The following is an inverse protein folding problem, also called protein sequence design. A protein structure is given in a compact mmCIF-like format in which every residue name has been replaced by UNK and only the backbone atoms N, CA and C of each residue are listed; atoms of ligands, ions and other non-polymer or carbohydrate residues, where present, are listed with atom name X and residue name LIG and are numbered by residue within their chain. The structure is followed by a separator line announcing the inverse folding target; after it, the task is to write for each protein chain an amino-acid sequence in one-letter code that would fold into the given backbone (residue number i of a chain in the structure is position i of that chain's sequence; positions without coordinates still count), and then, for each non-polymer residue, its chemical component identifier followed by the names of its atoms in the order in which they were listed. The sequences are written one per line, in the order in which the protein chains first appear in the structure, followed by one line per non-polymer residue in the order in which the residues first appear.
data_IF_568406466224
#
_entry.id   IF_568406466224
#
_cell.length_a   1.000
_cell.length_b   1.000
_cell.length_c   1.000
_cell.angle_alpha   90.00
_cell.angle_beta   90.00
_cell.angle_gamma   90.00
#
_symmetry.space_group_name_H-M   'P 1'
#
loop_
_entity.id
_entity.type
_entity.pdbx_description
1 polymer ?
#
# COMPACT_ATOMS: atom_id res chain seq x y z
N UNK A 1 66.77 -2.38 -9.62
CA UNK A 1 66.31 -1.10 -9.44
C UNK A 1 64.63 -1.85 -9.32
N UNK A 2 64.36 -2.35 -8.35
CA UNK A 2 63.08 -3.22 -8.29
C UNK A 2 61.98 -2.40 -8.68
N UNK A 3 60.64 -2.38 -9.81
CA UNK A 3 59.98 -1.53 -9.73
C UNK A 3 58.45 -2.22 -9.10
N UNK A 4 58.55 -1.45 -7.20
CA UNK A 4 57.75 -1.33 -6.46
C UNK A 4 55.92 -1.67 -7.60
N UNK A 5 55.41 -2.48 -7.42
CA UNK A 5 53.98 -2.76 -7.61
C UNK A 5 53.06 -2.56 -6.78
N UNK A 6 53.43 -1.23 -6.64
CA UNK A 6 51.93 0.07 -6.23
C UNK A 6 50.94 -0.46 -6.72
N UNK A 7 50.03 -1.77 -6.44
CA UNK A 7 49.02 -1.25 -6.95
C UNK A 7 48.11 -0.15 -7.00
N UNK A 8 48.31 0.12 -8.45
CA UNK A 8 47.02 1.53 -8.30
C UNK A 8 45.72 0.73 -8.19
N UNK A 9 45.19 1.42 -6.93
CA UNK A 9 44.64 1.07 -6.27
C UNK A 9 43.40 2.04 -7.31
N UNK A 10 43.06 1.41 -8.32
CA UNK A 10 41.95 2.29 -9.10
C UNK A 10 40.50 2.84 -8.25
N UNK A 11 40.94 4.00 -7.89
CA UNK A 11 40.08 5.12 -7.12
C UNK A 11 38.47 4.17 -7.83
N UNK A 12 37.58 3.55 -7.01
CA UNK A 12 36.09 3.44 -8.07
C UNK A 12 35.68 4.41 -8.74
N UNK A 13 35.79 4.51 -9.89
CA UNK A 13 35.07 5.53 -11.00
C UNK A 13 34.14 5.99 -10.14
N UNK A 14 33.94 7.43 -10.51
CA UNK A 14 32.84 8.10 -9.57
C UNK A 14 31.82 7.96 -10.84
N UNK A 15 31.11 6.87 -11.15
CA UNK A 15 30.05 6.61 -11.81
C UNK A 15 28.84 7.62 -11.80
N UNK A 16 28.55 8.28 -12.78
CA UNK A 16 28.00 9.32 -12.84
C UNK A 16 26.76 9.21 -12.34
N UNK A 17 25.85 10.30 -11.46
CA UNK A 17 25.17 10.20 -10.46
C UNK A 17 23.57 9.91 -11.33
N UNK A 18 23.32 10.35 -12.58
CA UNK A 18 22.71 10.05 -13.47
C UNK A 18 22.29 8.81 -13.60
N UNK A 19 23.63 7.53 -13.89
CA UNK A 19 24.09 6.36 -14.36
C UNK A 19 23.24 5.72 -13.18
N UNK A 20 23.44 5.75 -12.13
CA UNK A 20 23.17 5.54 -11.08
C UNK A 20 22.13 5.72 -10.67
N UNK A 21 20.98 6.43 -10.90
CA UNK A 21 19.60 7.07 -10.69
C UNK A 21 18.87 6.38 -11.47
N UNK A 22 19.08 6.25 -12.91
CA UNK A 22 18.19 6.12 -13.78
C UNK A 22 18.71 4.26 -14.19
N UNK A 23 19.75 3.75 -14.20
CA UNK A 23 20.04 2.68 -14.25
C UNK A 23 21.02 1.69 -12.82
N UNK A 24 19.94 1.56 -11.60
CA UNK A 24 20.96 1.50 -10.75
C UNK A 24 21.02 -0.37 -10.99
N UNK A 25 22.91 -0.92 -10.20
CA UNK A 25 22.78 -1.89 -10.54
C UNK A 25 22.31 -2.84 -9.91
N UNK A 26 21.67 -3.80 -10.60
CA UNK A 26 20.81 -5.03 -9.70
C UNK A 26 21.79 -6.33 -9.68
N UNK A 27 23.10 -6.40 -9.59
CA UNK A 27 24.15 -7.40 -9.59
C UNK A 27 23.93 -7.85 -7.85
N UNK A 28 23.39 -6.95 -7.21
CA UNK A 28 23.49 -7.27 -5.40
C UNK A 28 22.02 -7.51 -5.07
N UNK A 29 22.00 -8.55 -4.00
CA UNK A 29 20.42 -8.31 -3.26
C UNK A 29 20.39 -7.48 -2.97
N UNK A 30 21.10 -6.78 -2.15
CA UNK A 30 20.40 -5.40 -1.07
C UNK A 30 20.35 -4.15 -2.29
N UNK A 31 20.69 -4.06 -3.20
CA UNK A 31 20.66 -2.93 -4.18
C UNK A 31 19.15 -3.31 -5.16
N UNK A 32 18.66 -4.40 -5.19
CA UNK A 32 17.50 -4.95 -5.49
C UNK A 32 16.07 -4.72 -4.91
N UNK A 33 16.23 -4.98 -4.07
CA UNK A 33 15.20 -4.36 -2.41
C UNK A 33 15.21 -3.15 -2.73
N UNK A 34 16.34 -2.19 -2.41
CA UNK A 34 16.17 -0.18 -2.60
C UNK A 34 15.73 -0.22 -4.02
N UNK A 35 15.99 -1.23 -5.58
CA UNK A 35 15.04 -0.54 -6.15
C UNK A 35 13.44 -0.99 -6.27
N UNK A 36 13.26 -1.59 -5.70
CA UNK A 36 12.05 -2.23 -5.74
C UNK A 36 11.03 -1.47 -4.71
N UNK A 37 12.23 -0.96 -3.37
CA UNK A 37 11.38 -0.19 -2.53
C UNK A 37 11.27 1.40 -3.02
N UNK A 38 11.90 1.91 -3.96
CA UNK A 38 11.96 3.12 -4.72
C UNK A 38 10.55 3.44 -5.52
N UNK A 39 10.30 1.93 -6.32
CA UNK A 39 9.13 1.68 -7.13
C UNK A 39 7.60 1.82 -6.35
N UNK A 40 8.02 1.46 -4.74
CA UNK A 40 6.83 1.16 -4.11
C UNK A 40 6.52 2.54 -3.72
N UNK A 41 7.98 3.46 -3.49
CA UNK A 41 7.65 4.77 -2.66
C UNK A 41 7.45 5.49 -3.70
N UNK A 42 7.71 5.32 -5.41
CA UNK A 42 7.22 6.20 -6.43
C UNK A 42 5.83 5.89 -6.57
N UNK A 43 5.43 4.89 -6.51
CA UNK A 43 3.58 4.63 -6.62
C UNK A 43 2.92 5.79 -5.40
N UNK A 44 3.28 5.23 -3.91
CA UNK A 44 2.70 5.71 -3.16
C UNK A 44 2.48 7.08 -3.35
N UNK A 45 3.49 7.70 -4.08
CA UNK A 45 3.76 9.50 -4.05
C UNK A 45 2.92 9.91 -5.36
N UNK A 46 2.87 8.93 -6.38
CA UNK A 46 1.70 8.99 -7.82
C UNK A 46 0.01 8.84 -6.81
N UNK A 47 -0.03 7.74 -6.41
CA UNK A 47 -1.23 7.87 -5.83
C UNK A 47 -1.77 9.16 -4.85
N UNK A 48 -0.80 9.44 -3.43
CA UNK A 48 -1.18 10.40 -2.09
C UNK A 48 -1.40 11.89 -3.56
N UNK A 49 -0.48 12.27 -4.94
CA UNK A 49 -0.28 13.17 -5.42
C UNK A 49 -1.86 13.30 -6.21
N UNK A 50 -2.43 12.15 -6.57
CA UNK A 50 -3.91 12.00 -7.15
C UNK A 50 -4.89 12.46 -6.56
N UNK A 51 -4.82 11.55 -4.98
CA UNK A 51 -5.63 11.94 -4.05
C UNK A 51 -6.05 13.48 -3.72
N UNK A 52 -4.78 13.86 -3.85
CA UNK A 52 -4.61 15.64 -3.24
C UNK A 52 -5.28 16.20 -4.62
N UNK A 53 -4.68 16.16 -5.36
CA UNK A 53 -5.06 16.72 -6.68
C UNK A 53 -6.69 16.71 -6.71
N UNK A 54 -7.72 15.37 -6.59
CA UNK A 54 -8.95 15.07 -6.67
C UNK A 54 -9.63 15.74 -5.18
N UNK A 55 -9.26 16.49 -4.42
CA UNK A 55 -9.36 16.76 -3.14
C UNK A 55 -9.45 18.29 -3.56
N UNK A 56 -8.55 18.79 -4.38
CA UNK A 56 -8.82 20.39 -4.37
C UNK A 56 -10.08 20.50 -5.26
N UNK A 57 -10.99 19.62 -5.66
CA UNK A 57 -11.38 19.40 -6.88
C UNK A 57 -10.70 20.30 -8.32
N UNK A 58 -9.37 19.92 -8.77
CA UNK A 58 -8.46 19.75 -9.84
C UNK A 58 -8.65 19.09 -10.82
N UNK A 59 -9.53 17.49 -10.17
CA UNK A 59 -9.63 16.50 -11.18
C UNK A 59 -10.80 15.77 -10.70
N UNK A 60 -11.43 15.21 -11.75
CA UNK A 60 -12.87 14.34 -11.73
C UNK A 60 -12.84 13.36 -10.61
N UNK A 61 -13.60 13.05 -9.85
CA UNK A 61 -13.72 11.98 -8.95
C UNK A 61 -12.92 10.36 -9.18
N UNK A 62 -13.19 10.35 -10.60
CA UNK A 62 -12.58 9.14 -11.40
C UNK A 62 -11.45 8.91 -10.88
N UNK A 63 -10.57 10.04 -10.58
CA UNK A 63 -8.85 10.08 -10.21
C UNK A 63 -8.85 9.97 -8.63
N UNK A 64 -9.80 9.72 -8.33
CA UNK A 64 -9.91 9.18 -6.55
C UNK A 64 -9.84 7.24 -6.45
N UNK A 65 -10.58 6.70 -7.63
CA UNK A 65 -10.30 5.38 -7.98
C UNK A 65 -9.13 4.74 -8.72
N UNK A 66 -8.22 5.57 -9.73
CA UNK A 66 -7.11 5.46 -9.94
C UNK A 66 -6.36 5.96 -8.62
N UNK A 67 -6.17 6.37 -7.78
CA UNK A 67 -5.25 6.39 -6.89
C UNK A 67 -5.13 5.86 -6.16
N UNK A 68 -6.52 5.08 -6.07
CA UNK A 68 -6.96 4.00 -4.64
C UNK A 68 -5.79 2.52 -5.35
N UNK A 69 -6.24 2.67 -6.94
CA UNK A 69 -5.75 1.29 -7.59
C UNK A 69 -3.63 1.47 -7.83
N UNK A 70 -3.33 2.50 -7.88
CA UNK A 70 -2.00 2.64 -7.87
C UNK A 70 -1.48 2.46 -6.50
N UNK A 71 -2.20 2.66 -5.00
CA UNK A 71 -2.14 2.80 -4.00
C UNK A 71 -1.61 1.19 -3.88
N UNK A 72 -3.02 0.03 -4.19
CA UNK A 72 -2.86 -0.95 -4.31
C UNK A 72 -1.78 -1.66 -5.13
N UNK A 73 -1.38 -0.79 -6.21
CA UNK A 73 -0.17 -1.57 -7.34
C UNK A 73 0.99 -1.58 -6.05
N UNK A 74 1.16 -0.46 -5.77
CA UNK A 74 2.27 0.43 -4.71
C UNK A 74 3.13 -1.25 -3.59
N UNK A 75 1.54 -1.41 -2.37
CA UNK A 75 1.80 -2.57 -1.85
C UNK A 75 2.29 -3.66 -2.82
N UNK A 76 1.25 -4.22 -3.64
CA UNK A 76 2.11 -4.93 -4.73
C UNK A 76 3.42 -5.71 -5.12
N UNK A 77 4.13 -4.44 -5.34
CA UNK A 77 5.24 -4.01 -5.83
C UNK A 77 6.21 -4.54 -4.98
N UNK A 78 5.24 -3.84 -3.40
CA UNK A 78 6.83 -4.22 -2.18
C UNK A 78 6.69 -5.82 -1.49
N UNK A 79 5.66 -6.52 -2.31
CA UNK A 79 5.15 -8.24 -2.28
C UNK A 79 6.24 -8.80 -3.10
N UNK A 80 6.94 -7.91 -4.47
CA UNK A 80 8.10 -8.33 -5.22
C UNK A 80 7.11 -9.51 -6.11
N UNK A 81 6.36 -8.65 -6.37
CA UNK A 81 5.32 -9.29 -7.46
C UNK A 81 5.60 -8.53 -9.23
N UNK A 82 5.88 -9.56 -9.72
CA UNK A 82 5.98 -9.14 -11.12
C UNK A 82 4.73 -8.84 -12.09
N UNK A 83 3.90 -9.26 -11.84
CA UNK A 83 2.77 -8.63 -12.36
C UNK A 83 2.27 -7.27 -12.56
N UNK A 84 2.31 -7.14 -11.10
CA UNK A 84 2.04 -6.24 -10.33
C UNK A 84 2.71 -4.66 -11.29
N UNK A 85 3.89 -5.05 -10.61
CA UNK A 85 4.68 -4.17 -11.39
C UNK A 85 4.73 -3.94 -12.88
N UNK A 86 4.31 -5.11 -13.43
CA UNK A 86 4.28 -4.46 -15.41
C UNK A 86 2.69 -3.85 -15.36
N UNK A 87 1.78 -4.48 -14.85
CA UNK A 87 0.33 -3.82 -14.40
C UNK A 87 0.70 -2.14 -13.93
N UNK A 88 0.97 -2.04 -13.16
CA UNK A 88 1.67 -0.28 -12.57
C UNK A 88 2.10 0.17 -13.50
N UNK A 89 3.40 -0.48 -13.98
CA UNK A 89 3.78 0.75 -15.51
C UNK A 89 2.95 0.93 -16.95
N UNK A 90 2.32 -0.18 -17.06
CA UNK A 90 1.43 0.22 -18.03
C UNK A 90 0.13 0.93 -17.92
N UNK A 91 -0.53 0.42 -16.55
CA UNK A 91 -1.60 1.91 -16.04
C UNK A 91 -1.09 2.87 -15.95
N UNK A 92 0.33 3.58 -15.50
CA UNK A 92 0.78 4.74 -15.46
C UNK A 92 0.88 5.19 -17.04
N UNK A 93 1.29 4.77 -18.04
CA UNK A 93 1.54 5.05 -19.23
C UNK A 93 0.10 5.53 -19.79
N UNK A 94 -0.88 4.55 -19.95
CA UNK A 94 -1.95 5.04 -19.95
C UNK A 94 -2.72 5.41 -19.84
N UNK A 95 -2.42 6.15 -18.21
CA UNK A 95 -3.10 7.20 -17.44
C UNK A 95 -2.43 8.78 -18.48
N UNK A 96 -1.05 8.64 -18.78
CA UNK A 96 -0.54 9.78 -19.26
C UNK A 96 -0.66 9.92 -20.94
N UNK A 97 -1.33 9.10 -21.67
CA UNK A 97 -1.70 9.36 -22.53
C UNK A 97 -3.36 9.67 -22.84
N UNK A 98 -3.90 9.47 -22.19
CA UNK A 98 -5.31 9.63 -21.94
C UNK A 98 -4.84 11.12 -21.58
N UNK A 99 -4.12 11.83 -20.35
CA UNK A 99 -4.23 12.80 -19.88
C UNK A 99 -3.66 14.08 -20.68
N UNK A 100 -2.58 13.37 -21.84
CA UNK A 100 -2.21 14.07 -23.01
C UNK A 100 -3.09 14.23 -24.38
N UNK A 101 -4.18 13.04 -24.46
CA UNK A 101 -5.26 13.56 -25.60
C UNK A 101 -6.10 14.20 -25.19
N UNK A 102 -6.23 14.44 -23.72
CA UNK A 102 -7.63 15.27 -23.37
C UNK A 102 -7.04 16.94 -23.37
N UNK A 103 -5.71 17.05 -23.54
CA UNK A 103 -4.88 18.20 -23.54
C UNK A 103 -4.56 18.62 -21.88
N UNK A 104 -5.01 17.69 -21.16
CA UNK A 104 -4.93 18.09 -19.59
C UNK A 104 -3.11 17.61 -18.89
N UNK A 105 -2.53 16.88 -19.81
CA UNK A 105 -1.10 16.73 -19.78
C UNK A 105 -0.54 17.48 -20.34
N UNK A 106 0.71 17.63 -19.21
CA UNK A 106 2.52 17.96 -19.85
C UNK A 106 3.24 17.06 -19.63
N UNK A 107 4.17 17.26 -20.79
CA UNK A 107 5.32 15.97 -20.49
C UNK A 107 6.40 17.05 -19.55
N UNK A 108 6.19 16.84 -18.57
CA UNK A 108 6.72 17.44 -17.50
C UNK A 108 7.64 16.40 -17.00
N UNK A 109 9.37 16.91 -16.34
CA UNK A 109 10.53 16.34 -15.77
C UNK A 109 9.94 15.08 -15.29
N UNK A 110 8.79 15.22 -14.25
CA UNK A 110 8.87 14.19 -12.67
C UNK A 110 7.72 13.08 -13.45
N UNK A 111 6.82 13.41 -14.62
CA UNK A 111 6.39 12.19 -15.51
C UNK A 111 7.78 11.43 -16.29
N UNK A 112 8.39 11.64 -16.70
CA UNK A 112 9.56 10.90 -17.41
C UNK A 112 10.02 10.23 -15.81
N UNK A 113 10.44 10.68 -15.18
CA UNK A 113 11.22 10.08 -13.65
C UNK A 113 10.41 9.14 -13.28
N UNK A 114 9.50 9.57 -13.03
CA UNK A 114 8.48 8.42 -12.43
C UNK A 114 8.19 7.12 -13.24
N UNK A 115 7.99 7.40 -14.73
CA UNK A 115 8.38 6.21 -15.76
C UNK A 115 9.72 5.75 -15.71
N UNK A 116 10.52 5.91 -15.20
CA UNK A 116 12.05 5.27 -15.06
C UNK A 116 11.75 4.45 -14.00
N UNK A 117 11.59 5.09 -12.58
CA UNK A 117 11.38 4.62 -11.68
C UNK A 117 10.87 3.29 -11.53
N UNK A 118 9.32 3.42 -12.05
CA UNK A 118 8.79 2.31 -12.80
C UNK A 118 9.31 1.26 -13.10
N UNK A 119 10.08 1.69 -13.77
CA UNK A 119 10.57 0.70 -14.97
C UNK A 119 11.62 0.07 -14.36
N UNK A 120 12.79 0.35 -13.40
CA UNK A 120 13.55 0.09 -12.73
C UNK A 120 13.32 -1.02 -11.47
N UNK A 121 11.97 -0.84 -11.07
CA UNK A 121 11.31 -1.45 -10.00
C UNK A 121 10.63 -2.76 -10.95
N UNK A 122 10.36 -2.61 -12.43
CA UNK A 122 9.68 -3.96 -13.06
C UNK A 122 11.01 -4.50 -13.12
N UNK A 123 12.23 -4.26 -13.94
CA UNK A 123 13.65 -4.79 -13.81
C UNK A 123 14.14 -4.97 -12.18
N UNK A 124 13.91 -4.57 -11.59
CA UNK A 124 14.67 -5.12 -9.81
C UNK A 124 13.69 -6.52 -9.95
N UNK A 125 12.28 -6.62 -9.92
CA UNK A 125 11.56 -7.58 -9.46
C UNK A 125 11.85 -9.09 -10.71
N UNK A 126 11.92 -8.60 -11.87
CA UNK A 126 12.46 -9.62 -12.67
C UNK A 126 14.06 -10.11 -12.26
N UNK A 127 14.35 -9.63 -11.54
CA UNK A 127 16.21 -9.66 -11.30
C UNK A 127 15.44 -10.57 -9.60
N UNK A 128 15.27 -10.43 -8.83
CA UNK A 128 14.89 -10.62 -7.43
C UNK A 128 14.43 -12.22 -7.87
N UNK A 129 12.94 -12.88 -8.84
CA UNK A 129 13.09 -14.10 -9.49
C UNK A 129 13.77 -14.79 -9.62
N UNK A 130 15.22 -13.98 -10.84
CA UNK A 130 16.48 -15.29 -11.49
C UNK A 130 17.03 -15.57 -10.59
N UNK A 131 17.67 -14.60 -9.09
CA UNK A 131 18.69 -14.98 -7.98
C UNK A 131 17.63 -16.04 -7.10
N UNK A 132 16.64 -15.97 -6.98
CA UNK A 132 15.89 -16.78 -5.72
C UNK A 132 15.64 -18.45 -7.17
N UNK A 133 15.40 -17.98 -8.63
CA UNK A 133 15.36 -19.49 -9.24
C UNK A 133 17.21 -19.90 -9.38
N UNK A 134 18.50 -19.26 -9.10
CA UNK A 134 19.92 -19.38 -9.53
C UNK A 134 19.87 -20.46 -7.64
N UNK A 135 19.82 -19.93 -6.74
CA UNK A 135 19.80 -20.58 -5.04
C UNK A 135 19.06 -21.67 -5.32
N UNK A 136 17.94 -21.78 -5.86
CA UNK A 136 17.47 -23.33 -5.48
C UNK A 136 18.14 -24.68 -6.91
N UNK A 137 18.78 -24.29 -7.10
CA UNK A 137 19.52 -24.85 -8.37
C UNK A 137 20.71 -25.41 -7.67
N UNK A 138 21.82 -24.50 -7.19
CA UNK A 138 22.74 -24.86 -6.76
C UNK A 138 22.84 -25.82 -5.53
N UNK A 139 21.81 -26.80 -5.00
CA UNK A 139 21.79 -27.83 -4.35
C UNK A 139 21.42 -29.35 -5.20
N UNK A 140 23.00 -29.13 -6.46
CA UNK A 140 23.05 -30.61 -6.55
C UNK A 140 22.92 -31.31 -5.78
N UNK A 141 22.43 -32.50 -5.31
CA UNK A 141 22.61 -33.70 -4.75
C UNK A 141 23.78 -34.28 -5.21
N UNK A 142 25.02 -33.43 -5.20
CA UNK A 142 26.46 -34.19 -5.21
C UNK A 142 26.59 -34.85 -4.01
N UNK A 143 26.53 -36.14 -3.79
CA UNK A 143 27.03 -37.11 -3.07
C UNK A 143 28.35 -37.40 -3.83
N UNK A 144 29.03 -36.21 -3.52
CA UNK A 144 30.42 -36.44 -3.18
C UNK A 144 30.59 -37.20 -2.31
N UNK A 145 30.70 -38.60 -2.85
CA UNK A 145 31.44 -39.65 -1.31
C UNK A 145 32.74 -39.09 -1.26
N UNK A 146 32.79 -37.67 -0.44
CA UNK A 146 34.02 -37.74 0.35
C UNK A 146 34.37 -38.21 1.28
N UNK A 147 35.21 -39.23 1.12
CA UNK A 147 36.02 -39.95 2.64
C UNK A 147 36.49 -38.84 3.29
N UNK A 148 36.48 -38.88 4.65
CA UNK A 148 36.37 -37.43 5.26
C UNK A 148 38.10 -37.37 5.60
N UNK A 149 38.12 -36.30 5.27
CA UNK A 149 39.74 -35.58 5.50
C UNK A 149 39.51 -34.91 6.98
N UNK A 150 40.16 -35.26 7.94
CA UNK A 150 39.81 -34.40 9.31
C UNK A 150 41.35 -33.38 9.07
N UNK A 151 40.13 -32.08 8.62
CA UNK A 151 40.72 -30.85 9.65
C UNK A 151 40.40 -29.40 8.62
N UNK A 152 38.97 -29.08 8.43
CA UNK A 152 38.45 -27.91 8.22
C UNK A 152 37.39 -27.42 9.37
N UNK A 153 37.99 -26.66 10.59
CA UNK A 153 37.21 -26.34 11.46
C UNK A 153 35.72 -25.05 11.06
N UNK A 154 34.71 -25.84 11.20
CA UNK A 154 33.48 -25.06 11.11
C UNK A 154 33.45 -23.81 11.76
N UNK A 155 33.13 -22.67 11.22
CA UNK A 155 32.45 -21.63 11.03
C UNK A 155 31.06 -22.26 11.25
N UNK A 156 30.51 -21.47 12.58
CA UNK A 156 28.90 -22.12 12.10
C UNK A 156 27.97 -21.29 11.42
N UNK A 157 28.07 -21.97 10.26
CA UNK A 157 27.32 -20.88 8.89
C UNK A 157 25.94 -21.29 9.25
N UNK A 158 25.24 -20.37 10.35
CA UNK A 158 23.87 -20.04 10.48
C UNK A 158 23.08 -20.16 9.15
N UNK A 159 22.66 -21.79 8.99
CA UNK A 159 21.37 -22.27 7.74
C UNK A 159 20.25 -21.52 8.42
N UNK A 160 19.92 -19.96 8.49
CA UNK A 160 18.31 -20.15 8.84
C UNK A 160 17.79 -19.87 7.77
N UNK A 161 17.05 -21.90 7.65
CA UNK A 161 15.50 -22.50 7.14
C UNK A 161 14.78 -20.89 6.67
N UNK A 162 14.98 -21.06 5.01
CA UNK A 162 14.53 -19.62 4.42
C UNK A 162 13.58 -20.93 3.49
N UNK A 163 13.28 -22.13 3.98
CA UNK A 163 12.31 -22.94 2.54
C UNK A 163 11.03 -23.01 2.99
N UNK A 164 10.54 -22.67 4.42
CA UNK A 164 9.16 -23.12 4.35
C UNK A 164 8.02 -21.84 4.62
N UNK A 165 8.08 -20.55 3.64
CA UNK A 165 7.29 -19.61 4.48
C UNK A 165 6.53 -18.94 2.92
N UNK A 166 6.15 -20.09 2.24
CA UNK A 166 5.00 -19.76 1.50
C UNK A 166 4.07 -19.97 2.42
N UNK A 167 3.68 -19.16 3.36
CA UNK A 167 2.89 -18.76 4.27
C UNK A 167 1.40 -18.25 4.10
N UNK A 168 0.38 -19.15 4.62
CA UNK A 168 -1.30 -18.43 4.32
C UNK A 168 -1.14 -17.45 4.83
N UNK A 169 -1.05 -16.29 5.15
CA UNK A 169 -0.93 -15.21 5.35
C UNK A 169 -1.08 -14.28 4.61
N UNK A 170 -1.02 -14.55 3.48
CA UNK A 170 -1.49 -14.05 1.78
C UNK A 170 -2.88 -13.50 1.70
N UNK A 171 -3.66 -14.43 2.85
CA UNK A 171 -5.47 -14.00 2.19
C UNK A 171 -5.93 -13.11 3.69
N UNK A 172 -5.03 -12.78 4.66
CA UNK A 172 -5.89 -11.02 5.09
C UNK A 172 -5.52 -10.09 4.10
N UNK A 173 -4.77 -10.08 2.97
CA UNK A 173 -4.67 -9.29 2.05
C UNK A 173 -5.65 -9.13 1.48
N UNK A 174 -6.60 -10.13 0.73
CA UNK A 174 -7.84 -9.95 0.30
C UNK A 174 -8.99 -9.44 0.67
N UNK A 175 -8.52 -9.78 2.70
CA UNK A 175 -9.49 -9.07 3.00
C UNK A 175 -9.09 -7.11 3.53
N UNK A 176 -8.40 -6.98 3.33
CA UNK A 176 -7.42 -6.16 3.56
C UNK A 176 -8.45 -4.64 1.86
N UNK A 177 -8.02 -5.33 1.02
CA UNK A 177 -7.98 -5.03 -0.35
C UNK A 177 -9.61 -5.12 -0.38
N UNK A 178 -10.40 -5.88 -0.10
CA UNK A 178 -11.38 -5.78 -0.02
C UNK A 178 -12.39 -4.77 0.47
N UNK A 179 -11.28 -4.47 1.90
CA UNK A 179 -12.19 -3.19 2.91
C UNK A 179 -11.98 -2.16 2.53
N UNK A 180 -10.48 -2.11 1.91
CA UNK A 180 -10.48 -0.61 1.28
C UNK A 180 -11.07 -0.03 -0.02
N UNK A 181 -11.51 -1.54 -0.84
CA UNK A 181 -12.40 -1.42 -2.00
C UNK A 181 -13.96 -0.67 -1.46
N UNK A 182 -14.48 -1.64 -0.69
CA UNK A 182 -15.53 -1.78 0.32
C UNK A 182 -16.17 -0.03 0.82
N UNK A 183 -14.92 0.81 1.62
CA UNK A 183 -14.74 1.95 2.16
C UNK A 183 -14.85 2.87 0.85
N UNK A 184 -13.55 2.94 -0.14
CA UNK A 184 -13.63 3.96 -1.80
C UNK A 184 -15.38 3.78 -1.77
N UNK A 185 -15.68 2.47 -2.04
CA UNK A 185 -17.15 1.76 -2.68
C UNK A 185 -18.15 2.80 -1.86
N UNK A 186 -18.11 2.72 -0.94
CA UNK A 186 -19.24 3.85 0.41
C UNK A 186 -18.88 5.13 0.25
N UNK A 187 -17.23 5.27 0.18
CA UNK A 187 -17.59 7.09 -0.17
C UNK A 187 -18.05 7.72 -1.12
N UNK A 188 -17.53 7.22 -2.15
CA UNK A 188 -18.38 7.65 -3.88
C UNK A 188 -20.16 7.46 -3.49
N UNK A 189 -20.52 6.18 -3.27
CA UNK A 189 -22.16 6.32 -2.73
C UNK A 189 -22.41 7.43 -1.98
N UNK A 190 -21.84 7.49 -0.86
CA UNK A 190 -21.81 9.12 0.28
C UNK A 190 -22.20 10.14 -0.67
N UNK A 191 -21.43 10.65 -1.67
CA UNK A 191 -20.58 11.51 -2.49
C UNK A 191 -22.01 11.69 -3.49
N UNK A 192 -22.45 10.37 -4.22
CA UNK A 192 -23.73 10.26 -4.94
C UNK A 192 -25.10 10.72 -4.33
N UNK A 193 -25.42 10.06 -3.22
CA UNK A 193 -26.66 10.75 -2.11
C UNK A 193 -26.23 11.79 -2.27
N UNK A 194 -25.21 12.61 -1.74
CA UNK A 194 -25.30 14.03 -2.01
C UNK A 194 -25.28 14.85 -2.82
N UNK A 195 -25.03 14.15 -3.87
CA UNK A 195 -25.22 14.97 -5.49
C UNK A 195 -26.69 14.30 -5.89
N UNK A 196 -27.50 13.50 -5.75
CA UNK A 196 -28.54 13.01 -6.68
C UNK A 196 -29.31 14.09 -5.61
N UNK A 197 -29.31 14.12 -3.83
CA UNK A 197 -30.46 14.94 -3.11
C UNK A 197 -30.66 16.25 -3.89
N UNK A 198 -30.11 17.30 -4.12
CA UNK A 198 -30.75 18.56 -4.82
C UNK A 198 -31.50 18.03 -6.36
N UNK A 199 -31.48 17.06 -6.71
CA UNK A 199 -31.39 16.64 -7.99
C UNK A 199 -33.21 16.45 -8.05
N UNK A 200 -33.11 15.33 -6.49
CA UNK A 200 -34.23 14.63 -6.52
C UNK A 200 -35.41 15.53 -5.85
N UNK A 201 -34.78 16.42 -4.86
CA UNK A 201 -35.84 17.74 -4.30
C UNK A 201 -35.36 19.08 -4.89
N UNK A 202 -35.95 19.33 -5.60
CA UNK A 202 -36.35 20.68 -6.30
C UNK A 202 -36.85 21.45 -5.54
N UNK A 203 -36.62 22.40 -5.03
CA UNK A 203 -37.10 23.47 -4.37
C UNK A 203 -38.61 23.40 -3.08
N UNK A 204 -38.41 23.34 -2.22
CA UNK A 204 -39.37 23.31 -1.06
C UNK A 204 -39.69 21.21 -0.45
N UNK A 205 -38.34 21.19 0.18
CA UNK A 205 -38.51 19.85 1.25
C UNK A 205 -39.28 20.60 2.25
N UNK A 206 -40.83 20.08 2.25
CA UNK A 206 -41.33 20.48 3.47
C UNK A 206 -40.66 20.23 4.78
N UNK A 207 -40.78 20.57 5.97
CA UNK A 207 -40.39 20.69 7.32
C UNK A 207 -40.41 19.51 7.62
N UNK A 208 -41.88 18.71 7.30
CA UNK A 208 -41.49 17.59 8.10
C UNK A 208 -41.08 16.34 7.30
N UNK A 209 -40.08 16.58 6.57
CA UNK A 209 -39.21 15.76 5.57
C UNK A 209 -38.17 15.47 6.80
N UNK A 210 -37.66 16.67 7.60
CA UNK A 210 -36.34 16.20 8.54
C UNK A 210 -36.50 15.23 9.71
N UNK A 211 -37.27 15.17 9.75
CA UNK A 211 -37.16 13.40 11.08
C UNK A 211 -37.45 12.32 10.21
N UNK A 212 -37.78 12.12 8.86
CA UNK A 212 -37.54 11.18 8.09
C UNK A 212 -36.15 10.69 7.44
N UNK A 213 -35.35 11.80 7.09
CA UNK A 213 -34.13 11.71 6.87
C UNK A 213 -33.14 11.17 8.26
N UNK A 214 -33.03 12.08 9.25
CA UNK A 214 -32.17 12.08 10.83
C UNK A 214 -32.13 10.83 11.04
N UNK A 215 -32.96 9.43 11.11
CA UNK A 215 -32.28 8.36 10.99
C UNK A 215 -31.38 7.81 10.31
N UNK A 216 -31.58 8.21 9.15
CA UNK A 216 -30.97 7.61 8.04
C UNK A 216 -29.36 8.24 7.90
N UNK A 217 -29.21 9.55 8.56
CA UNK A 217 -28.04 10.44 8.44
C UNK A 217 -27.20 9.84 9.98
N UNK A 218 -27.80 9.43 10.58
CA UNK A 218 -27.72 8.90 12.20
C UNK A 218 -26.96 7.63 12.11
N UNK A 219 -27.76 6.77 11.11
CA UNK A 219 -27.50 5.00 11.09
C UNK A 219 -26.07 5.49 10.00
N UNK A 220 -25.95 6.09 8.91
CA UNK A 220 -25.02 5.94 8.23
C UNK A 220 -23.59 6.62 9.08
N UNK A 221 -23.94 7.17 9.95
CA UNK A 221 -22.98 7.67 10.84
C UNK A 221 -22.33 6.93 11.86
N UNK A 222 -23.24 5.52 12.77
CA UNK A 222 -23.56 4.47 13.53
C UNK A 222 -22.60 3.84 13.07
N UNK A 223 -22.89 3.41 11.18
CA UNK A 223 -22.51 2.33 10.73
C UNK A 223 -20.83 2.49 10.36
N UNK A 224 -20.52 4.20 10.04
CA UNK A 224 -19.21 4.52 9.66
C UNK A 224 -18.32 3.88 10.77
N UNK A 225 -19.01 4.24 12.11
CA UNK A 225 -18.10 4.15 13.52
C UNK A 225 -18.01 3.01 13.54
N UNK A 226 -19.09 2.33 13.15
CA UNK A 226 -18.85 0.19 13.59
C UNK A 226 -17.95 0.04 12.57
N UNK A 227 -17.86 0.25 11.35
CA UNK A 227 -16.61 0.05 10.20
C UNK A 227 -15.50 0.19 11.06
N UNK A 228 -15.05 1.44 11.23
CA UNK A 228 -13.69 2.15 11.61
C UNK A 228 -13.50 1.60 13.18
N UNK A 229 -14.11 1.00 14.05
CA UNK A 229 -13.88 -0.32 15.16
C UNK A 229 -13.67 -1.25 14.84
N UNK A 230 -14.37 -1.62 13.67
CA UNK A 230 -14.13 -3.23 12.97
C UNK A 230 -12.41 -3.26 12.40
N UNK A 231 -12.15 -2.25 11.58
CA UNK A 231 -10.75 -2.50 11.21
C UNK A 231 -10.00 -2.25 12.32
N UNK A 232 -10.28 -1.27 13.35
CA UNK A 232 -9.30 -1.00 14.32
C UNK A 232 -9.42 -2.28 15.53
N UNK A 233 -10.27 -3.51 15.74
CA UNK A 233 -10.22 -4.60 16.52
C UNK A 233 -9.43 -5.57 15.40
N UNK A 234 -10.20 -5.47 13.90
CA UNK A 234 -8.82 -6.27 13.52
C UNK A 234 -7.28 -6.05 13.27
N UNK A 235 -7.08 -5.26 13.60
CA UNK A 235 -5.59 -4.51 13.54
C UNK A 235 -4.90 -4.68 14.68
N UNK A 236 -5.87 -4.71 16.01
CA UNK A 236 -5.55 -5.06 17.33
C UNK A 236 -5.37 -6.67 17.41
N UNK A 237 -6.44 -7.56 17.18
CA UNK A 237 -6.01 -8.91 17.50
C UNK A 237 -5.20 -9.47 16.51
N UNK A 238 -4.79 -9.37 15.45
CA UNK A 238 -3.60 -9.49 14.62
C UNK A 238 -2.19 -9.09 15.50
N UNK A 239 -2.24 -7.72 15.86
CA UNK A 239 -1.19 -6.94 16.51
C UNK A 239 -0.78 -7.87 18.12
N UNK A 240 -1.71 -8.73 19.04
CA UNK A 240 -1.72 -9.32 19.84
C UNK A 240 -1.00 -10.91 19.53
N UNK A 241 -0.53 -11.41 18.41
CA UNK A 241 -0.10 -12.21 17.90
C UNK A 241 1.39 -12.35 18.45
N UNK A 242 1.88 -10.74 18.00
CA UNK A 242 2.96 -10.92 17.86
C UNK A 242 3.67 -10.51 19.34
N UNK A 243 4.89 -10.88 20.44
CA UNK A 243 5.03 -10.49 21.29
C UNK A 243 5.18 -9.03 21.37
N UNK A 244 6.29 -8.29 20.58
CA UNK A 244 6.71 -7.41 20.56
C UNK A 244 6.01 -6.05 20.46
N UNK A 245 4.45 -6.12 19.92
CA UNK A 245 3.74 -5.29 19.74
C UNK A 245 2.56 -5.31 20.68
N UNK A 246 1.81 -6.48 21.66
CA UNK A 246 1.12 -6.94 22.51
C UNK A 246 1.07 -5.24 23.34
N UNK A 247 1.62 -4.81 23.73
CA UNK A 247 1.68 -3.06 23.98
C UNK A 247 0.60 -2.06 23.57
N UNK A 248 1.02 -2.06 22.37
CA UNK A 248 0.25 -1.38 21.65
C UNK A 248 -0.78 -1.94 20.57
N UNK A 249 -1.32 -3.06 20.84
CA UNK A 249 -2.51 -3.38 20.68
C UNK A 249 -3.45 -3.83 21.67
N UNK A 250 -2.89 -3.55 23.15
CA UNK A 250 -3.94 -3.25 24.09
C UNK A 250 -4.10 -1.95 24.07
N UNK A 251 -2.86 -1.30 23.68
CA UNK A 251 -3.49 0.22 23.96
C UNK A 251 -4.35 0.87 23.09
N UNK A 252 -4.49 0.40 21.78
CA UNK A 252 -5.20 0.84 21.23
C UNK A 252 -6.50 0.60 21.25
N UNK A 253 -7.06 -1.18 21.95
CA UNK A 253 -7.93 -1.33 22.18
C UNK A 253 -8.64 -0.82 23.47
N UNK A 254 -7.98 -0.34 24.63
CA UNK A 254 -8.31 0.44 25.71
C UNK A 254 -8.85 2.00 25.17
N UNK A 255 -8.24 2.28 24.28
CA UNK A 255 -8.58 3.48 23.84
C UNK A 255 -9.70 3.87 22.72
N UNK A 256 -10.16 2.29 22.26
CA UNK A 256 -11.09 2.37 21.31
C UNK A 256 -12.77 2.13 21.85
N UNK A 257 -12.37 1.10 23.07
CA UNK A 257 -13.96 1.16 24.10
C UNK A 257 -14.52 2.11 24.79
N UNK A 258 -13.97 3.26 25.27
CA UNK A 258 -14.69 4.53 25.82
C UNK A 258 -15.21 5.08 24.46
N UNK A 259 -14.61 5.22 23.69
CA UNK A 259 -14.96 6.27 22.41
C UNK A 259 -16.43 5.24 21.79
N UNK A 260 -16.59 4.20 21.97
CA UNK A 260 -18.25 3.53 21.41
C UNK A 260 -18.84 3.37 22.80
N UNK A 261 -18.48 3.16 24.16
CA UNK A 261 -19.21 3.69 25.07
C UNK A 261 -19.53 5.01 25.10
N UNK A 262 -19.01 6.22 24.93
CA UNK A 262 -19.48 7.71 24.62
C UNK A 262 -20.62 7.52 23.37
N UNK A 263 -20.05 7.03 22.96
CA UNK A 263 -20.85 7.15 21.42
C UNK A 263 -22.49 6.55 21.47
N UNK A 264 -22.51 5.29 21.93
CA UNK A 264 -23.46 4.70 22.50
C UNK A 264 -24.38 5.54 23.38
N UNK A 265 -23.79 6.10 24.54
CA UNK A 265 -24.52 6.90 25.07
C UNK A 265 -25.04 8.03 24.25
N UNK A 266 -24.53 8.92 23.64
CA UNK A 266 -24.81 9.84 23.11
C UNK A 266 -25.99 9.50 21.74
N UNK A 267 -26.02 8.86 21.54
CA UNK A 267 -27.01 8.05 20.69
C UNK A 267 -28.81 8.00 21.79
N UNK A 268 -28.30 7.10 22.97
CA UNK A 268 -29.50 7.09 23.89
C UNK A 268 -29.80 8.30 23.94
N UNK A 269 -29.05 9.02 24.54
CA UNK A 269 -29.50 10.55 24.78
C UNK A 269 -30.29 11.58 24.19
N UNK A 270 -29.87 11.38 22.53
CA UNK A 270 -30.46 11.97 21.23
C UNK A 270 -31.70 11.05 21.11
N UNK A 271 -32.48 10.24 21.35
CA UNK A 271 -33.10 9.60 21.49
C UNK A 271 -34.82 9.79 22.43
N UNK A 272 -34.04 10.13 23.57
CA UNK A 272 -34.76 10.62 24.60
C UNK A 272 -35.30 11.53 24.27
N UNK A 273 -35.88 11.87 23.23
CA UNK A 273 -36.68 13.96 23.44
C UNK A 273 -37.45 14.19 24.28
N UNK A 274 -37.67 15.21 24.82
CA UNK A 274 -38.24 16.14 25.86
C UNK A 274 -39.97 15.32 25.61
N UNK A 275 -40.41 14.99 26.40
CA UNK A 275 -41.71 14.43 26.72
C UNK A 275 -42.67 15.99 26.96
N UNK A 276 -43.13 16.14 26.10
CA UNK A 276 -44.25 17.44 26.43
C UNK A 276 -45.25 16.68 27.28
N UNK A 277 -45.39 17.58 28.08
CA UNK A 277 -46.73 17.11 29.19
C UNK A 277 -48.09 17.20 28.62
N UNK A 278 -48.70 16.07 28.33
CA UNK A 278 -49.95 16.28 27.72
C UNK A 278 -51.22 17.18 28.62
N UNK A 279 -51.64 18.40 27.54
CA UNK A 279 -52.69 19.11 28.12
C UNK A 279 -54.02 18.92 28.07
#
# INVERSE_FOLDING_TARGET
MEKLNLSTRELPQEESRFKRLFWPDVSTKSNIESVIDTGKITLYVIAGLSCLASIFRLIPLEALVDSAVFAAFGYGVGRKSRVCAVLALLLYVAEQVLAYSEGRGSWGILVIIAAFLLLNAVRGTIAWHRMVKLSTTSSPDITIDISPSPSQTTQPVSQMSILHRFSWRSIPWLYGVLGWAAFICQIVLLEFLIWLFPVVIPFAAPTWILPLITPFVAFAGVFLVLILSLVGTTGGILALRSPVNRANGILSLVISLPLLVMLIAALWMGATGPVEPAQ
#
